data_IF_982788958947
#
_entry.id   IF_982788958947
#
_cell.length_a   1.000
_cell.length_b   1.000
_cell.length_c   1.000
_cell.angle_alpha   90.00
_cell.angle_beta   90.00
_cell.angle_gamma   90.00
#
_symmetry.space_group_name_H-M   'P 1'
#
loop_
_entity.id
_entity.type
_entity.pdbx_description
1 polymer ?
#
# COMPACT_ATOMS: atom_id res chain seq x y z
N UNK A 1 18.20 -10.69 0.63
CA UNK A 1 17.80 -11.15 -0.52
C UNK A 1 16.19 -11.50 -0.30
N UNK A 2 16.09 -12.26 0.34
CA UNK A 2 14.90 -13.16 0.58
C UNK A 2 13.27 -12.21 0.73
N UNK A 3 13.70 -11.33 1.44
CA UNK A 3 12.51 -10.00 1.74
C UNK A 3 12.56 -9.12 1.29
N UNK A 4 13.47 -8.61 0.07
CA UNK A 4 13.68 -8.13 -1.15
C UNK A 4 12.83 -8.92 -2.55
N UNK A 5 12.78 -10.43 -2.30
CA UNK A 5 12.04 -11.22 -3.06
C UNK A 5 10.35 -11.09 -2.86
N UNK A 6 10.22 -11.26 -1.61
CA UNK A 6 8.89 -10.82 -1.52
C UNK A 6 8.02 -9.95 -1.57
N UNK A 7 8.78 -8.93 -1.43
CA UNK A 7 8.23 -7.52 -1.84
C UNK A 7 8.26 -7.36 -3.22
N UNK A 8 8.73 -8.05 -3.54
CA UNK A 8 8.75 -7.99 -5.21
C UNK A 8 7.71 -9.06 -5.78
N UNK A 9 7.57 -10.14 -4.91
CA UNK A 9 6.04 -10.82 -5.47
C UNK A 9 5.12 -10.31 -4.72
N UNK A 10 5.25 -9.82 -3.74
CA UNK A 10 3.38 -8.87 -3.19
C UNK A 10 3.38 -7.67 -4.52
N UNK A 11 4.31 -6.84 -4.71
CA UNK A 11 4.15 -5.71 -5.73
C UNK A 11 3.72 -6.43 -7.07
N UNK A 12 4.40 -7.82 -7.98
CA UNK A 12 4.31 -8.43 -8.97
C UNK A 12 2.66 -9.26 -9.07
N UNK A 13 1.64 -9.19 -7.74
CA UNK A 13 0.43 -9.97 -7.73
C UNK A 13 -0.36 -8.91 -7.57
N UNK A 14 0.00 -7.25 -7.56
CA UNK A 14 -1.03 -6.38 -8.54
C UNK A 14 -1.73 -6.53 -9.54
N UNK A 15 -0.36 -6.54 -10.23
CA UNK A 15 -1.33 -6.38 -11.68
C UNK A 15 -1.76 -7.57 -12.48
N UNK A 16 -1.83 -8.79 -11.14
CA UNK A 16 -3.16 -9.20 -11.80
C UNK A 16 -4.28 -9.38 -11.53
N UNK A 17 -4.49 -8.46 -10.66
CA UNK A 17 -5.55 -7.41 -10.25
C UNK A 17 -6.65 -6.95 -11.48
N UNK A 18 -5.78 -6.17 -12.13
CA UNK A 18 -5.63 -5.49 -13.22
C UNK A 18 -6.04 -5.60 -14.43
N UNK A 19 -6.17 -7.05 -14.91
CA UNK A 19 -6.31 -8.11 -15.94
C UNK A 19 -7.46 -7.52 -16.19
N UNK A 20 -8.60 -7.67 -15.33
CA UNK A 20 -9.75 -7.91 -15.44
C UNK A 20 -10.97 -6.79 -15.84
N UNK A 21 -10.13 -5.69 -15.91
CA UNK A 21 -11.15 -4.50 -16.21
C UNK A 21 -11.13 -3.89 -17.51
N UNK A 22 -12.34 -2.61 -17.88
CA UNK A 22 -12.98 -2.42 -18.88
C UNK A 22 -11.75 -1.02 -19.33
N UNK A 23 -11.78 -0.91 -20.48
CA UNK A 23 -11.01 -0.27 -21.12
C UNK A 23 -10.43 1.51 -20.63
N UNK A 24 -10.64 1.57 -19.61
CA UNK A 24 -10.35 3.01 -19.04
C UNK A 24 -8.51 3.29 -18.86
N UNK A 25 -8.27 4.21 -19.89
CA UNK A 25 -6.61 4.01 -19.94
C UNK A 25 -6.15 4.52 -18.50
N UNK A 26 -5.38 4.14 -17.70
CA UNK A 26 -4.82 4.83 -16.71
C UNK A 26 -3.77 5.99 -16.94
N UNK A 27 -4.31 7.19 -16.17
CA UNK A 27 -3.49 8.59 -16.86
C UNK A 27 -3.12 9.37 -15.30
N UNK A 28 -2.42 9.80 -14.99
CA UNK A 28 -1.76 10.76 -14.02
C UNK A 28 -2.43 11.72 -13.80
N UNK A 29 -3.29 12.34 -14.95
CA UNK A 29 -3.83 13.49 -15.17
C UNK A 29 -5.47 13.37 -14.77
N UNK A 30 -5.31 12.01 -14.58
CA UNK A 30 -6.87 11.56 -14.13
C UNK A 30 -7.26 12.11 -12.34
N UNK A 31 -8.09 12.83 -12.41
CA UNK A 31 -8.17 13.81 -10.66
C UNK A 31 -8.47 12.12 -9.32
N UNK A 32 -9.87 11.58 -10.41
CA UNK A 32 -9.99 10.39 -9.68
C UNK A 32 -8.39 9.32 -9.36
N UNK A 33 -8.05 8.82 -10.31
CA UNK A 33 -6.57 8.17 -10.05
C UNK A 33 -5.88 8.88 -9.26
N UNK A 34 -5.36 10.17 -9.29
CA UNK A 34 -5.21 10.92 -8.28
C UNK A 34 -5.73 10.35 -6.54
N UNK A 35 -6.89 10.22 -6.50
CA UNK A 35 -7.64 10.53 -5.27
C UNK A 35 -7.02 8.80 -4.79
N UNK A 36 -7.14 8.06 -5.70
CA UNK A 36 -6.84 6.52 -5.45
C UNK A 36 -4.93 6.63 -5.15
N UNK A 37 -4.48 6.99 -5.79
CA UNK A 37 -3.12 6.91 -5.29
C UNK A 37 -2.59 8.00 -3.61
N UNK A 38 -3.47 9.07 -3.81
CA UNK A 38 -3.17 9.71 -2.62
C UNK A 38 -3.82 8.99 -1.35
N UNK A 39 -5.02 8.53 -1.49
CA UNK A 39 -5.52 7.86 -0.40
C UNK A 39 -4.78 6.42 -0.07
N UNK A 40 -4.22 5.71 -0.94
CA UNK A 40 -3.41 4.53 -0.88
C UNK A 40 -2.53 4.71 -0.18
N UNK A 41 -1.80 6.08 -0.61
CA UNK A 41 -0.58 6.57 0.56
C UNK A 41 -0.54 6.73 1.80
N UNK A 42 -1.75 7.41 2.06
CA UNK A 42 -1.91 7.71 2.85
C UNK A 42 -2.54 6.58 4.29
N UNK A 43 -3.10 5.35 3.74
CA UNK A 43 -3.76 4.50 4.56
C UNK A 43 -2.44 3.76 4.74
N UNK A 44 -1.39 3.35 3.41
CA UNK A 44 -0.39 2.28 3.89
C UNK A 44 0.74 3.06 4.82
N UNK A 45 0.83 4.49 4.75
CA UNK A 45 1.48 5.33 5.73
C UNK A 45 0.40 4.59 7.40
N UNK A 46 -0.73 4.91 7.49
CA UNK A 46 -1.37 4.72 8.87
C UNK A 46 -1.13 3.56 9.26
N UNK A 47 -1.64 2.83 8.14
CA UNK A 47 -2.01 1.27 9.05
C UNK A 47 -0.02 0.63 9.34
N UNK A 48 0.96 1.32 8.39
CA UNK A 48 2.32 0.58 8.81
C UNK A 48 2.47 1.20 10.02
N UNK A 49 2.27 2.41 10.74
CA UNK A 49 2.10 3.06 11.73
C UNK A 49 1.50 2.15 13.21
N UNK A 50 0.56 2.04 12.92
CA UNK A 50 -0.47 1.19 13.62
C UNK A 50 0.09 -0.08 13.82
N UNK A 51 0.70 -0.94 12.93
CA UNK A 51 1.34 -2.12 13.28
C UNK A 51 2.33 -2.22 13.81
N UNK A 52 3.53 -0.61 13.74
CA UNK A 52 4.83 -1.00 14.29
C UNK A 52 4.25 -0.18 15.85
N UNK A 53 3.27 0.44 16.17
CA UNK A 53 2.59 0.71 17.49
C UNK A 53 2.37 -0.72 18.39
N UNK A 54 1.85 -1.48 17.39
CA UNK A 54 1.63 -2.94 17.69
C UNK A 54 2.89 -3.70 18.42
N UNK A 55 4.29 -3.12 18.22
CA UNK A 55 5.44 -3.89 18.15
C UNK A 55 5.93 -4.69 16.87
N UNK A 56 5.66 -4.44 15.97
CA UNK A 56 6.05 -5.35 14.79
C UNK A 56 7.37 -4.74 14.44
N UNK A 57 8.10 -5.55 13.74
CA UNK A 57 9.31 -5.22 13.21
C UNK A 57 9.02 -4.04 11.92
N UNK A 58 10.03 -2.94 11.59
CA UNK A 58 9.49 -2.20 10.37
C UNK A 58 9.02 -2.71 9.24
N UNK A 59 9.69 -3.70 8.88
CA UNK A 59 9.49 -4.80 7.74
C UNK A 59 8.09 -5.18 7.85
N UNK A 60 7.89 -5.99 8.92
CA UNK A 60 6.49 -6.16 9.18
C UNK A 60 4.99 -5.61 9.19
N UNK A 61 5.59 -4.15 9.38
CA UNK A 61 4.60 -3.19 9.81
C UNK A 61 4.12 -2.98 8.63
N UNK A 62 5.35 -2.83 7.68
CA UNK A 62 5.14 -2.54 6.27
C UNK A 62 4.37 -3.13 5.08
N UNK A 63 4.68 -4.20 5.55
CA UNK A 63 4.07 -5.56 5.01
C UNK A 63 2.51 -4.91 4.90
N UNK A 64 2.50 -5.64 6.85
CA UNK A 64 0.70 -5.36 6.81
C UNK A 64 0.29 -3.92 6.22
N UNK A 65 0.64 -2.90 6.80
CA UNK A 65 -0.12 -1.48 6.30
C UNK A 65 0.13 -1.95 4.47
N UNK A 66 0.18 -2.42 4.09
CA UNK A 66 0.58 -2.61 2.50
C UNK A 66 -0.50 -3.21 1.75
N UNK A 67 -0.59 -4.45 2.69
CA UNK A 67 -1.51 -5.34 2.33
C UNK A 67 -2.87 -5.12 3.12
N UNK A 68 -3.15 -4.88 4.34
CA UNK A 68 -4.54 -3.66 4.49
C UNK A 68 -4.97 -2.47 3.74
N UNK A 69 -4.05 -1.89 3.08
CA UNK A 69 -4.59 -0.70 2.05
C UNK A 69 -4.92 -1.40 0.95
N UNK A 70 -4.44 -2.54 0.46
CA UNK A 70 -4.73 -3.03 -0.82
C UNK A 70 -6.09 -3.87 -0.98
N UNK A 71 -6.35 -4.27 0.66
CA UNK A 71 -7.09 -5.38 1.01
C UNK A 71 -8.64 -3.87 0.74
N UNK A 72 -8.52 -2.89 1.10
CA UNK A 72 -9.21 -1.88 1.51
C UNK A 72 -9.48 -1.63 -0.13
N UNK A 73 -8.57 -1.02 -0.63
CA UNK A 73 -8.62 -0.61 -2.34
C UNK A 73 -9.51 -2.22 -3.02
N UNK A 74 -9.20 -3.75 -2.77
CA UNK A 74 -10.01 -4.64 -3.28
C UNK A 74 -10.95 -4.53 -3.03
N UNK A 75 -11.68 -4.45 -1.65
CA UNK A 75 -12.94 -3.93 -1.56
C UNK A 75 -13.89 -2.76 -2.14
N UNK A 76 -13.13 -1.57 -1.85
CA UNK A 76 -13.98 -0.53 -2.97
C UNK A 76 -14.55 -1.08 -4.40
N UNK A 77 -13.59 -1.53 -5.12
CA UNK A 77 -13.45 -1.85 -6.18
C UNK A 77 -14.52 -3.17 -6.35
N UNK A 78 -14.27 -3.86 -5.43
CA UNK A 78 -15.78 -4.90 -5.98
C UNK A 78 -16.88 -4.39 -5.39
N UNK A 79 -17.33 -3.51 -4.17
CA UNK A 79 -18.34 -3.14 -3.76
C UNK A 79 -19.29 -2.16 -5.22
N UNK A 80 -17.90 -1.36 -5.64
CA UNK A 80 -18.51 -0.56 -7.01
C UNK A 80 -19.00 -1.27 -7.99
N UNK A 81 -20.22 -0.60 -8.34
CA UNK A 81 -20.81 -1.26 -9.58
C UNK A 81 -19.90 -1.57 -11.14
N UNK A 82 -19.28 -0.67 -11.23
CA UNK A 82 -17.97 -1.54 -12.11
C UNK A 82 -16.54 -1.32 -11.08
N UNK A 83 -16.05 -2.52 -11.67
CA UNK A 83 -14.73 -2.69 -11.27
C UNK A 83 -13.61 -2.10 -12.05
N UNK A 84 -12.76 -1.15 -11.55
CA UNK A 84 -11.77 -0.30 -12.63
C UNK A 84 -10.41 -0.91 -12.08
N UNK A 85 -9.58 -1.42 -12.93
CA UNK A 85 -8.46 -2.18 -12.58
C UNK A 85 -7.46 -0.93 -12.95
N UNK A 86 -8.17 0.39 -13.69
CA UNK A 86 -7.26 1.70 -13.60
C UNK A 86 -6.86 2.17 -12.21
N UNK A 87 -8.08 1.94 -10.88
CA UNK A 87 -7.85 2.17 -9.98
C UNK A 87 -7.35 1.23 -8.84
N UNK A 88 -7.01 -0.06 -9.04
CA UNK A 88 -6.48 -0.46 -8.36
C UNK A 88 -5.01 -0.60 -8.89
N UNK A 89 -4.76 0.12 -10.07
CA UNK A 89 -3.34 0.17 -10.30
C UNK A 89 -3.04 1.79 -9.87
N UNK A 90 -3.50 2.19 -9.46
CA UNK A 90 -3.35 3.85 -8.97
C UNK A 90 -3.35 3.65 -7.32
N UNK A 91 -3.94 2.96 -6.93
CA UNK A 91 -3.42 2.22 -5.37
C UNK A 91 -2.55 1.72 -5.43
N UNK A 92 -1.94 0.57 -6.07
CA UNK A 92 -0.80 0.57 -6.13
C UNK A 92 0.16 1.14 -6.17
N UNK A 93 0.55 2.15 -7.17
CA UNK A 93 1.15 3.16 -7.32
C UNK A 93 1.23 4.24 -5.30
N UNK A 94 0.38 4.49 -5.23
CA UNK A 94 -0.15 4.93 -3.66
C UNK A 94 0.59 4.37 -2.87
N UNK A 95 0.23 2.64 -2.97
CA UNK A 95 0.86 2.17 -1.90
C UNK A 95 2.63 1.93 -2.14
N UNK A 96 2.92 1.80 -3.09
CA UNK A 96 4.30 1.73 -3.96
C UNK A 96 4.99 2.68 -2.92
N UNK A 97 4.69 4.31 -3.27
CA UNK A 97 5.16 5.28 -3.12
C UNK A 97 5.17 5.73 -1.33
N UNK A 98 4.04 5.17 -0.47
CA UNK A 98 3.81 5.11 0.60
C UNK A 98 5.49 4.50 1.31
N UNK A 99 5.35 3.30 0.54
CA UNK A 99 6.10 1.92 1.01
C UNK A 99 7.70 2.94 1.17
N UNK A 100 7.73 3.37 -0.49
CA UNK A 100 8.88 4.00 -0.47
C UNK A 100 9.52 5.06 0.48
N UNK A 101 8.38 5.60 0.27
CA UNK A 101 8.79 7.19 1.55
C UNK A 101 9.47 6.35 2.91
N UNK A 102 8.55 5.30 3.61
CA UNK A 102 8.66 4.72 5.28
C UNK A 102 9.95 3.92 4.96
N UNK A 103 10.59 3.46 3.91
CA UNK A 103 11.91 2.32 3.41
C UNK A 103 12.99 3.60 3.57
N UNK A 104 12.94 4.95 3.03
CA UNK A 104 14.02 5.89 2.87
C UNK A 104 14.01 7.17 4.41
N UNK A 105 12.91 6.87 4.87
CA UNK A 105 12.72 7.61 6.53
C UNK A 105 13.32 6.53 7.46
N UNK A 106 14.05 6.30 8.09
CA UNK A 106 14.61 5.11 8.06
C UNK A 106 14.46 6.06 10.13
N UNK A 107 14.61 7.54 10.29
CA UNK A 107 14.68 8.42 11.29
C UNK A 107 13.24 7.91 11.79
N UNK A 108 12.19 8.07 11.57
CA UNK A 108 10.58 8.36 11.79
C UNK A 108 10.47 6.97 12.21
N UNK A 109 10.83 5.77 11.86
CA UNK A 109 11.13 4.59 11.98
C UNK A 109 11.49 3.58 13.30
N UNK A 110 12.34 4.12 13.93
CA UNK A 110 13.01 3.42 14.82
C UNK A 110 12.17 3.38 16.07
N UNK A 111 12.74 2.25 16.44
CA UNK A 111 11.81 2.03 18.18
C UNK A 111 11.50 2.91 18.93
N UNK A 112 10.40 3.11 19.12
CA UNK A 112 10.29 4.37 20.31
C UNK A 112 10.73 3.64 21.87
N UNK A 113 11.94 4.53 22.63
CA UNK A 113 12.11 3.41 23.70
C UNK A 113 11.60 3.12 24.42
N UNK A 114 9.86 4.08 25.05
CA UNK A 114 9.01 3.29 25.53
C UNK A 114 8.69 2.40 25.41
N UNK A 115 8.30 1.62 24.76
CA UNK A 115 7.51 -0.14 23.90
C UNK A 115 8.97 -1.17 24.60
N UNK A 116 10.22 -0.34 25.02
CA UNK A 116 11.49 -1.43 25.61
C UNK A 116 10.73 -1.81 27.04
N UNK A 117 9.95 -1.08 27.59
CA UNK A 117 9.52 -1.10 29.09
C UNK A 117 8.14 -2.17 29.74
N UNK A 118 9.00 -3.01 29.51
CA UNK A 118 8.55 -4.38 30.34
C UNK A 118 8.41 -5.93 29.77
#
# INVERSE_FOLDING_TARGET
MKKIINIALLLAFIPLLSLAADEDKFSLSDTDKQLHMIASYGLTFTFTDIYRRMGQSKWKSLLWGSLSTLAIGTIKEITDPKFSGPDMAADAVGITIGAGVIISLDAIWEPQPSLKAK
#
